data_IF_448341469266
#
_entry.id   IF_448341469266
#
_cell.length_a   1.000
_cell.length_b   1.000
_cell.length_c   1.000
_cell.angle_alpha   90.00
_cell.angle_beta   90.00
_cell.angle_gamma   90.00
#
_symmetry.space_group_name_H-M   'P 1'
#
loop_
_entity.id
_entity.type
_entity.pdbx_description
1 polymer ?
#
# COMPACT_ATOMS: atom_id res chain seq x y z
N UNK A 1 -6.88 -14.39 37.72
CA UNK A 1 -8.62 -14.77 36.83
C UNK A 1 -8.12 -14.65 35.19
N UNK A 2 -7.79 -16.12 34.95
CA UNK A 2 -7.07 -16.59 33.66
C UNK A 2 -8.39 -16.34 32.45
N UNK A 3 -7.85 -15.38 31.50
CA UNK A 3 -9.34 -15.41 30.11
C UNK A 3 -9.18 -16.29 29.69
N UNK A 4 -9.83 -17.31 29.61
CA UNK A 4 -10.15 -18.35 28.70
C UNK A 4 -9.68 -18.04 27.30
N UNK A 5 -9.15 -19.34 26.36
CA UNK A 5 -8.64 -18.95 25.22
C UNK A 5 -10.07 -18.47 24.17
N UNK A 6 -9.52 -17.58 23.05
CA UNK A 6 -10.53 -17.35 22.21
C UNK A 6 -11.17 -18.31 21.01
N UNK A 7 -11.89 -18.71 21.27
CA UNK A 7 -12.83 -19.61 19.78
C UNK A 7 -13.08 -18.76 18.43
N UNK A 8 -12.69 -19.17 17.57
CA UNK A 8 -12.25 -17.59 16.33
C UNK A 8 -13.53 -17.38 15.76
N UNK A 9 -14.58 -17.64 15.76
CA UNK A 9 -15.72 -17.24 14.57
C UNK A 9 -16.85 -16.61 15.34
N UNK A 10 -17.18 -17.04 16.90
CA UNK A 10 -18.37 -16.83 17.67
C UNK A 10 -17.64 -15.88 18.47
N UNK A 11 -16.48 -15.45 18.56
CA UNK A 11 -16.35 -14.33 18.99
C UNK A 11 -15.90 -13.28 18.83
N UNK A 12 -16.08 -13.11 17.17
CA UNK A 12 -15.56 -11.90 16.50
C UNK A 12 -17.28 -10.99 16.07
N UNK A 13 -17.90 -11.48 16.33
CA UNK A 13 -19.70 -10.86 16.25
C UNK A 13 -19.75 -10.82 17.50
N UNK A 14 -19.34 -11.09 18.53
CA UNK A 14 -19.92 -10.64 19.95
C UNK A 14 -18.56 -9.20 20.45
N UNK A 15 -17.44 -9.64 19.83
CA UNK A 15 -16.32 -8.54 20.20
C UNK A 15 -16.54 -7.16 18.94
N UNK A 16 -17.36 -7.45 18.05
CA UNK A 16 -17.94 -6.19 17.01
C UNK A 16 -19.27 -5.49 17.64
N UNK A 17 -19.67 -6.50 18.42
CA UNK A 17 -20.89 -5.81 19.25
C UNK A 17 -20.75 -5.13 21.02
N UNK A 18 -19.33 -5.92 21.15
CA UNK A 18 -19.36 -5.13 22.62
C UNK A 18 -18.30 -3.87 21.53
N UNK A 19 -17.44 -4.34 20.68
CA UNK A 19 -16.62 -2.61 20.47
C UNK A 19 -17.81 -1.61 20.04
N UNK A 20 -19.08 -2.28 19.33
CA UNK A 20 -20.37 -0.89 18.79
C UNK A 20 -20.26 -0.65 20.67
N UNK A 21 -21.01 -1.14 21.31
CA UNK A 21 -21.62 -1.10 22.36
C UNK A 21 -20.54 0.05 23.79
N UNK A 22 -19.17 -0.25 23.29
CA UNK A 22 -18.19 0.51 23.91
C UNK A 22 -18.61 2.12 23.25
N UNK A 23 -18.80 2.26 21.88
CA UNK A 23 -18.75 3.82 21.26
C UNK A 23 -20.01 3.99 21.63
N UNK A 24 -21.11 3.30 21.41
CA UNK A 24 -22.58 3.46 21.70
C UNK A 24 -22.14 4.35 23.53
N UNK A 25 -21.87 3.67 24.10
CA UNK A 25 -21.75 4.34 26.00
C UNK A 25 -20.76 5.31 25.84
N UNK A 26 -19.59 5.85 24.42
CA UNK A 26 -18.87 6.91 24.59
C UNK A 26 -19.29 8.07 24.09
N UNK A 27 -20.90 8.01 23.11
CA UNK A 27 -21.45 8.94 22.47
C UNK A 27 -22.37 9.26 23.18
N UNK A 28 -23.26 8.11 23.85
CA UNK A 28 -23.99 8.64 25.60
C UNK A 28 -23.61 9.64 26.06
N UNK A 29 -22.10 9.98 26.43
CA UNK A 29 -21.20 10.94 27.26
C UNK A 29 -22.17 12.78 26.91
N UNK A 30 -21.84 13.47 27.77
CA UNK A 30 -22.44 14.58 27.55
C UNK A 30 -22.05 15.41 26.07
N UNK A 31 -20.54 14.52 25.65
CA UNK A 31 -20.23 15.39 24.54
C UNK A 31 -19.86 14.53 23.87
N UNK A 32 -20.16 15.10 22.42
CA UNK A 32 -20.33 14.45 20.50
C UNK A 32 -19.14 13.27 20.34
N UNK A 33 -19.45 12.14 20.33
CA UNK A 33 -17.92 11.25 19.66
C UNK A 33 -18.01 11.76 18.37
N UNK A 34 -16.45 12.53 18.29
CA UNK A 34 -16.11 12.41 16.34
C UNK A 34 -14.99 11.04 16.47
N UNK A 35 -15.47 10.82 15.48
CA UNK A 35 -14.89 9.34 14.52
C UNK A 35 -14.44 9.79 13.62
N UNK A 36 -13.27 9.89 12.97
CA UNK A 36 -12.08 10.22 11.80
C UNK A 36 -11.79 8.93 11.09
N UNK A 37 -12.37 8.61 9.73
CA UNK A 37 -11.57 7.56 9.21
C UNK A 37 -10.82 8.43 8.12
N UNK A 38 -9.24 8.01 8.00
CA UNK A 38 -8.18 8.68 7.45
C UNK A 38 -7.58 7.23 6.39
N UNK A 39 -6.93 7.46 5.73
CA UNK A 39 -6.75 6.50 4.92
C UNK A 39 -7.16 5.30 4.14
N UNK A 40 -7.98 5.71 3.85
CA UNK A 40 -8.77 4.65 3.29
C UNK A 40 -8.89 4.45 1.88
N UNK A 41 -7.82 4.57 0.66
CA UNK A 41 -7.16 4.43 -0.31
C UNK A 41 -7.06 3.04 -0.53
N UNK A 42 -6.49 2.30 0.26
CA UNK A 42 -5.69 1.03 0.50
C UNK A 42 -7.03 0.05 0.42
N UNK A 43 -8.17 0.44 1.08
CA UNK A 43 -9.26 -0.73 1.14
C UNK A 43 -10.02 -0.64 -0.11
N UNK A 44 -10.10 0.57 -1.42
CA UNK A 44 -10.46 0.14 -2.31
C UNK A 44 -9.35 -0.61 -3.35
N UNK A 45 -8.86 -1.13 -2.95
CA UNK A 45 -7.86 -1.91 -4.06
C UNK A 45 -8.80 -3.15 -4.13
N UNK A 46 -8.66 -3.85 -5.40
CA UNK A 46 -9.53 -5.42 -6.08
C UNK A 46 -9.13 -6.43 -4.66
N UNK A 47 -7.72 -6.23 -4.39
CA UNK A 47 -7.26 -7.40 -3.31
C UNK A 47 -7.95 -7.36 -1.83
N UNK A 48 -8.53 -6.33 -1.71
CA UNK A 48 -8.88 -5.63 -0.26
C UNK A 48 -11.00 -5.54 -0.53
N UNK A 49 -11.33 -6.10 -1.58
CA UNK A 49 -13.17 -6.01 -1.44
C UNK A 49 -13.58 -6.64 -0.42
N UNK A 50 -13.26 -7.66 -0.34
CA UNK A 50 -13.77 -8.76 0.92
C UNK A 50 -13.68 -7.61 2.30
N UNK A 51 -12.64 -6.94 2.40
CA UNK A 51 -12.29 -5.93 3.74
C UNK A 51 -13.23 -4.58 3.56
N UNK A 52 -13.37 -4.08 2.44
CA UNK A 52 -13.98 -2.86 1.95
C UNK A 52 -15.80 -3.43 2.36
N UNK A 53 -16.07 -4.74 1.78
CA UNK A 53 -17.24 -5.31 2.37
C UNK A 53 -18.34 -4.93 3.24
N UNK A 54 -16.95 -5.70 4.34
CA UNK A 54 -17.20 -5.98 5.88
C UNK A 54 -16.84 -4.75 6.93
N UNK A 55 -16.72 -3.41 6.09
CA UNK A 55 -15.90 -2.36 6.61
C UNK A 55 -17.18 -1.45 6.41
N UNK A 56 -17.76 -1.54 5.09
CA UNK A 56 -19.37 -0.96 4.76
C UNK A 56 -20.31 -1.53 5.82
N UNK A 57 -20.68 -2.76 5.89
CA UNK A 57 -21.49 -3.28 6.86
C UNK A 57 -21.03 -2.63 8.74
N UNK A 58 -19.63 -2.33 8.67
CA UNK A 58 -19.48 -2.15 10.31
C UNK A 58 -19.91 -0.78 10.50
N UNK A 59 -19.65 0.14 8.89
CA UNK A 59 -20.25 1.31 9.14
C UNK A 59 -21.80 1.67 9.64
N UNK A 60 -22.57 0.76 8.93
CA UNK A 60 -23.92 0.80 8.72
C UNK A 60 -24.32 0.43 10.66
N UNK A 61 -23.82 -0.47 11.12
CA UNK A 61 -23.87 -0.60 12.29
C UNK A 61 -23.23 0.49 13.09
N UNK A 62 -22.52 1.22 13.48
CA UNK A 62 -21.73 2.61 13.84
C UNK A 62 -23.12 3.20 13.93
N UNK A 63 -23.73 3.66 12.42
CA UNK A 63 -24.68 4.55 12.44
C UNK A 63 -26.23 4.11 13.00
N UNK A 64 -26.51 3.00 13.35
CA UNK A 64 -27.71 2.82 13.74
C UNK A 64 -27.64 2.36 15.24
N UNK A 65 -26.18 2.24 15.99
CA UNK A 65 -25.98 1.96 17.04
C UNK A 65 -25.68 3.15 18.10
N UNK A 66 -24.51 3.83 17.42
CA UNK A 66 -24.20 5.28 17.84
C UNK A 66 -24.28 6.35 18.00
N UNK A 67 -25.72 6.60 18.78
CA UNK A 67 -25.93 8.18 18.51
C UNK A 67 -24.75 8.91 19.03
N UNK A 68 -25.74 10.53 18.67
CA UNK A 68 -24.57 12.08 18.79
C UNK A 68 -23.10 12.09 18.04
N UNK A 69 -22.82 10.80 17.40
CA UNK A 69 -21.68 11.28 16.61
C UNK A 69 -21.67 11.49 15.18
N UNK A 70 -20.39 12.33 14.86
CA UNK A 70 -20.02 13.15 13.95
C UNK A 70 -18.89 11.94 13.86
N UNK A 71 -19.24 11.59 12.00
CA UNK A 71 -18.19 10.40 11.23
C UNK A 71 -17.74 11.41 10.42
N UNK A 72 -16.23 10.93 10.28
CA UNK A 72 -15.87 11.78 9.06
C UNK A 72 -14.96 11.19 8.23
N UNK A 73 -15.36 11.35 6.93
CA UNK A 73 -14.60 9.94 6.05
C UNK A 73 -13.29 10.82 4.78
N UNK A 74 -11.90 10.78 5.17
CA UNK A 74 -11.28 11.62 4.50
C UNK A 74 -10.98 10.43 3.00
N UNK A 75 -11.58 11.05 1.84
CA UNK A 75 -10.96 10.16 0.56
C UNK A 75 -10.54 10.70 -0.66
N UNK A 76 -9.91 10.38 -1.20
CA UNK A 76 -9.54 11.09 -2.45
C UNK A 76 -10.75 11.13 -3.31
N UNK A 77 -11.50 11.93 -4.20
CA UNK A 77 -12.88 11.71 -4.71
C UNK A 77 -12.69 10.60 -5.93
N UNK A 78 -11.55 9.82 -6.40
CA UNK A 78 -11.50 8.54 -7.51
C UNK A 78 -11.95 7.54 -6.44
N UNK A 79 -11.47 7.54 -5.52
CA UNK A 79 -11.51 6.32 -4.54
C UNK A 79 -13.22 6.39 -3.86
N UNK A 80 -13.51 7.60 -3.59
CA UNK A 80 -14.89 7.87 -3.34
C UNK A 80 -16.19 7.17 -4.47
N UNK A 81 -15.81 7.79 -5.78
CA UNK A 81 -16.77 7.17 -7.08
C UNK A 81 -16.42 5.74 -7.09
N UNK A 82 -15.28 5.37 -7.16
CA UNK A 82 -15.40 3.84 -7.17
C UNK A 82 -16.02 2.88 -6.22
N UNK A 83 -15.45 3.57 -4.60
CA UNK A 83 -16.59 2.46 -3.60
C UNK A 83 -18.11 2.56 -3.68
N UNK A 84 -18.26 3.91 -4.21
CA UNK A 84 -19.66 4.11 -4.24
C UNK A 84 -20.18 3.42 -5.55
N UNK A 85 -19.91 3.26 -6.70
CA UNK A 85 -20.68 3.15 -7.43
C UNK A 85 -20.36 1.36 -7.85
N UNK A 86 -19.10 0.75 -7.56
CA UNK A 86 -18.88 -0.60 -7.45
C UNK A 86 -19.10 -1.61 -6.34
N UNK A 87 -19.17 -0.42 -4.91
CA UNK A 87 -18.94 -2.01 -4.12
C UNK A 87 -19.87 -1.79 -2.70
N UNK A 88 -20.15 -0.39 -2.48
CA UNK A 88 -21.38 -0.22 -1.49
C UNK A 88 -22.65 -0.06 -1.76
N UNK A 89 -24.08 -0.69 -1.20
CA UNK A 89 -25.51 -0.34 -1.37
C UNK A 89 -25.61 0.88 -0.76
N UNK A 90 -26.83 0.91 -1.41
CA UNK A 90 -27.72 2.31 -1.54
C UNK A 90 -27.52 2.91 0.34
N UNK A 91 -27.76 2.03 0.81
CA UNK A 91 -28.02 2.02 2.67
C UNK A 91 -26.50 2.72 3.09
N UNK A 92 -25.90 2.19 2.70
CA UNK A 92 -24.36 2.53 2.76
C UNK A 92 -23.92 4.78 2.14
N UNK A 93 -24.37 4.45 1.33
CA UNK A 93 -24.19 5.28 0.30
C UNK A 93 -24.99 6.72 0.82
N UNK A 94 -26.50 6.30 1.12
CA UNK A 94 -27.22 7.03 1.82
C UNK A 94 -26.71 7.93 3.29
N UNK A 95 -26.38 7.19 3.95
CA UNK A 95 -25.73 7.30 5.30
C UNK A 95 -23.84 7.67 5.54
N UNK A 96 -23.32 7.74 4.58
CA UNK A 96 -22.32 8.44 4.24
C UNK A 96 -21.85 9.58 3.63
N UNK A 97 -22.87 10.07 2.32
CA UNK A 97 -22.98 11.11 1.78
C UNK A 97 -24.06 11.84 1.89
N UNK A 98 -24.43 12.47 3.40
CA UNK A 98 -25.66 12.94 4.09
C UNK A 98 -24.66 14.34 4.06
N UNK A 99 -23.34 14.53 3.85
CA UNK A 99 -23.05 15.71 3.55
C UNK A 99 -21.15 15.24 2.80
N UNK A 100 -20.89 15.53 2.02
CA UNK A 100 -19.94 15.51 0.73
C UNK A 100 -19.18 17.34 0.63
N UNK A 101 -17.74 17.54 1.56
CA UNK A 101 -17.30 18.12 1.41
C UNK A 101 -16.06 18.24 -0.02
N UNK A 102 -16.07 19.15 -0.94
CA UNK A 102 -14.71 18.99 -1.89
C UNK A 102 -13.83 19.72 -1.83
N UNK A 103 -12.65 19.44 -1.50
CA UNK A 103 -11.68 20.11 -1.23
C UNK A 103 -11.21 20.54 -2.69
N UNK A 104 -10.88 21.63 -3.18
CA UNK A 104 -10.46 22.50 -4.34
C UNK A 104 -8.97 22.45 -4.28
N UNK A 105 -7.94 22.31 -5.33
CA UNK A 105 -6.42 22.45 -5.23
C UNK A 105 -6.45 24.23 -4.74
N UNK A 106 -5.57 24.66 -3.79
CA UNK A 106 -5.13 25.55 -3.74
C UNK A 106 -4.53 26.89 -4.60
N UNK A 107 -4.95 28.04 -5.11
CA UNK A 107 -4.50 28.79 -5.80
C UNK A 107 -3.13 29.27 -5.53
N UNK A 108 -2.42 29.61 -6.47
CA UNK A 108 -0.81 29.79 -6.51
C UNK A 108 -0.54 30.85 -5.29
N UNK A 109 -1.60 31.78 -5.31
CA UNK A 109 -1.07 32.79 -4.11
C UNK A 109 -1.68 32.12 -2.73
N UNK A 110 -2.68 31.09 -3.00
CA UNK A 110 -2.58 30.46 -1.21
C UNK A 110 -1.59 29.89 -0.94
N UNK A 111 -1.01 28.86 -2.38
CA UNK A 111 0.23 28.41 -1.98
C UNK A 111 1.41 28.96 -1.68
N UNK A 112 1.60 30.16 -2.36
CA UNK A 112 2.66 31.08 -1.66
C UNK A 112 2.70 31.41 -0.35
N UNK A 113 1.18 32.10 0.22
CA UNK A 113 0.94 32.16 1.39
C UNK A 113 1.15 31.18 2.75
N UNK A 114 1.26 29.71 2.44
CA UNK A 114 1.54 28.66 3.13
C UNK A 114 2.97 28.47 3.54
N UNK A 115 4.07 28.65 1.85
CA UNK A 115 5.06 28.38 1.92
C UNK A 115 5.44 29.44 2.93
N UNK A 116 5.10 31.30 2.76
CA UNK A 116 5.86 32.30 3.51
C UNK A 116 5.53 31.73 4.85
N UNK A 117 4.38 30.95 5.32
CA UNK A 117 3.82 31.15 6.85
C UNK A 117 5.56 30.22 7.63
N UNK A 118 5.42 29.31 6.57
CA UNK A 118 6.48 28.01 7.25
C UNK A 118 8.16 29.12 7.27
N UNK A 119 8.02 29.88 6.64
CA UNK A 119 9.73 30.87 6.47
C UNK A 119 9.19 31.86 7.37
N UNK A 120 8.02 32.60 7.98
CA UNK A 120 7.91 33.14 8.89
C UNK A 120 8.54 33.39 10.14
N UNK A 121 8.46 31.69 10.48
CA UNK A 121 9.50 31.40 11.80
C UNK A 121 11.00 31.49 11.54
N UNK A 122 11.54 32.11 10.57
CA UNK A 122 13.05 31.89 10.34
C UNK A 122 13.05 33.81 9.82
N UNK A 123 12.41 34.56 9.83
CA UNK A 123 12.37 35.68 9.10
C UNK A 123 12.80 35.90 7.94
N UNK A 124 12.34 35.14 7.18
CA UNK A 124 12.76 34.60 5.76
C UNK A 124 12.26 34.77 4.69
N UNK A 125 12.04 35.85 3.55
CA UNK A 125 10.92 35.90 2.43
C UNK A 125 11.42 34.66 1.59
N UNK A 126 10.57 34.69 0.74
CA UNK A 126 10.50 33.79 -0.29
C UNK A 126 11.32 34.41 -1.81
N UNK A 127 11.31 35.40 -1.83
CA UNK A 127 11.81 36.10 -2.76
C UNK A 127 12.91 36.42 -2.46
N UNK A 128 13.54 35.94 -0.99
CA UNK A 128 15.56 36.03 -0.83
C UNK A 128 15.70 34.39 -1.30
N UNK A 129 14.66 33.56 -1.19
CA UNK A 129 15.56 32.16 -1.10
C UNK A 129 15.43 31.62 -2.57
N UNK A 130 14.52 31.90 -3.35
CA UNK A 130 13.79 31.81 -4.85
C UNK A 130 13.68 32.22 -5.94
N UNK A 131 14.57 32.44 -6.90
CA UNK A 131 13.79 32.96 -8.04
C UNK A 131 12.27 32.85 -8.56
N UNK A 132 12.39 33.87 -9.97
CA UNK A 132 10.69 33.91 -10.10
C UNK A 132 10.74 32.37 -11.11
N UNK A 133 11.41 31.86 -11.76
CA UNK A 133 11.00 30.88 -12.40
C UNK A 133 11.56 29.74 -11.44
N UNK A 134 11.93 29.32 -10.24
CA UNK A 134 11.75 28.63 -9.47
C UNK A 134 10.84 28.45 -8.04
N UNK A 135 10.01 29.68 -8.43
CA UNK A 135 8.95 29.72 -7.64
C UNK A 135 7.78 29.47 -8.90
N UNK A 136 7.55 29.57 -9.73
CA UNK A 136 6.76 29.41 -10.89
C UNK A 136 6.71 27.59 -10.96
N UNK A 137 7.90 26.74 -10.62
CA UNK A 137 7.99 25.21 -10.68
C UNK A 137 7.56 24.90 -9.36
N UNK A 138 7.92 25.81 -8.28
CA UNK A 138 7.56 25.55 -7.39
C UNK A 138 6.09 25.40 -6.75
N UNK A 139 5.63 26.49 -7.41
CA UNK A 139 3.92 26.68 -6.83
C UNK A 139 3.24 25.96 -8.35
N UNK A 140 3.92 25.57 -9.24
CA UNK A 140 3.22 24.58 -10.41
C UNK A 140 3.40 23.15 -10.38
N UNK A 141 3.65 23.00 -8.80
CA UNK A 141 3.65 21.42 -8.59
C UNK A 141 1.81 21.04 -8.61
N UNK A 142 1.83 19.42 -8.46
CA UNK A 142 0.24 19.10 -8.23
C UNK A 142 -0.42 19.25 -6.88
N UNK A 143 0.14 19.16 -5.66
CA UNK A 143 -0.26 19.27 -4.38
C UNK A 143 0.63 20.33 -3.77
N UNK A 144 0.33 20.76 -2.23
CA UNK A 144 0.97 21.19 -1.78
C UNK A 144 2.14 20.45 -0.86
N UNK A 145 2.19 19.50 -0.51
CA UNK A 145 2.80 18.44 -0.36
C UNK A 145 4.31 18.65 -1.57
N UNK A 146 3.75 18.54 -2.52
CA UNK A 146 5.05 18.63 -4.30
C UNK A 146 5.62 19.83 -3.85
N UNK A 147 5.19 20.76 -4.04
CA UNK A 147 4.76 21.92 -3.91
C UNK A 147 6.47 22.62 -2.52
N UNK A 148 6.18 21.95 -1.54
CA UNK A 148 6.82 22.17 -0.26
C UNK A 148 8.17 21.02 -0.53
N UNK A 149 7.97 20.38 -1.19
CA UNK A 149 9.05 19.09 -0.93
C UNK A 149 9.73 19.49 -2.26
N UNK A 150 8.92 20.41 -3.59
CA UNK A 150 9.89 21.19 -4.68
C UNK A 150 10.38 22.12 -3.98
N UNK A 151 10.28 22.95 -3.19
CA UNK A 151 11.16 23.89 -2.54
C UNK A 151 12.15 23.35 -1.87
N UNK A 152 11.96 22.65 -1.12
CA UNK A 152 12.90 21.80 -0.32
C UNK A 152 14.18 21.20 -1.23
N UNK A 153 13.59 20.46 -2.47
CA UNK A 153 14.74 19.98 -2.74
C UNK A 153 15.59 21.27 -3.82
N UNK A 154 15.21 22.38 -4.43
CA UNK A 154 15.69 24.09 -4.69
C UNK A 154 16.61 24.42 -3.61
N UNK A 155 16.46 24.70 -2.12
CA UNK A 155 16.87 25.01 -1.02
C UNK A 155 18.06 23.32 -1.15
N UNK A 156 17.90 22.55 -0.95
CA UNK A 156 19.31 21.40 -1.37
C UNK A 156 20.03 21.97 -2.05
N UNK A 157 19.61 22.09 -3.66
CA UNK A 157 20.38 21.91 -4.94
C UNK A 157 21.07 23.00 -4.51
N UNK A 158 20.92 24.46 -3.82
CA UNK A 158 21.53 25.37 -3.82
C UNK A 158 23.05 25.23 -3.07
N UNK A 159 22.47 24.94 -1.63
CA UNK A 159 23.56 24.81 -0.62
C UNK A 159 24.30 23.75 -0.49
N UNK A 160 23.64 22.55 -0.96
CA UNK A 160 24.67 21.36 -0.92
C UNK A 160 24.93 20.43 -2.63
N UNK A 161 24.44 21.06 -3.50
CA UNK A 161 24.63 20.89 -4.90
C UNK A 161 24.30 19.67 -5.55
N UNK A 162 22.91 19.12 -4.74
CA UNK A 162 22.59 18.14 -5.00
C UNK A 162 21.66 18.62 -6.30
N UNK A 163 21.73 17.65 -7.51
CA UNK A 163 20.82 17.73 -8.78
C UNK A 163 19.57 17.31 -8.22
N UNK A 164 18.62 18.16 -8.83
CA UNK A 164 17.19 18.53 -9.17
C UNK A 164 16.39 17.50 -9.35
N UNK A 165 15.57 16.98 -8.79
CA UNK A 165 14.43 15.70 -9.66
C UNK A 165 14.28 16.56 -11.25
N UNK A 166 14.35 15.41 -12.08
CA UNK A 166 13.01 15.61 -13.09
C UNK A 166 12.07 16.07 -13.13
N UNK A 167 10.99 17.11 -13.69
CA UNK A 167 9.89 17.37 -13.50
C UNK A 167 9.24 16.14 -13.48
N UNK A 168 7.88 16.46 -12.47
CA UNK A 168 6.86 15.77 -12.51
C UNK A 168 5.70 16.09 -13.20
N UNK A 169 6.00 17.46 -14.39
CA UNK A 169 4.88 17.94 -14.92
C UNK A 169 4.06 16.56 -15.87
N UNK A 170 3.31 15.55 -15.11
CA UNK A 170 2.36 14.85 -15.92
C UNK A 170 1.10 16.27 -15.52
N UNK A 171 1.17 16.47 -17.20
CA UNK A 171 0.12 17.59 -17.59
C UNK A 171 -1.50 16.34 -17.31
N UNK A 172 -1.87 17.10 -16.12
CA UNK A 172 -3.39 17.12 -15.63
C UNK A 172 -4.50 17.69 -16.75
N UNK A 173 -4.64 16.71 -17.43
CA UNK A 173 -5.96 16.86 -18.27
C UNK A 173 -6.92 16.60 -17.29
N UNK A 174 -7.74 17.88 -17.01
CA UNK A 174 -9.08 18.04 -16.57
C UNK A 174 -10.12 16.44 -16.67
N UNK A 175 -10.23 15.54 -16.73
CA UNK A 175 -11.72 15.12 -16.66
C UNK A 175 -12.80 16.33 -16.64
N UNK A 176 -12.97 16.93 -17.76
CA UNK A 176 -14.51 18.25 -18.06
C UNK A 176 -15.31 17.55 -17.27
N UNK A 177 -15.24 17.88 -16.10
CA UNK A 177 -16.84 17.35 -15.48
C UNK A 177 -18.01 18.07 -15.86
N UNK A 178 -18.74 17.48 -16.98
CA UNK A 178 -19.81 17.34 -18.07
C UNK A 178 -20.06 17.33 -17.03
N UNK A 179 -21.43 18.79 -16.41
CA UNK A 179 -22.50 18.63 -15.73
C UNK A 179 -23.63 17.93 -16.42
N UNK A 180 -23.71 16.74 -15.78
CA UNK A 180 -25.26 15.90 -16.13
C UNK A 180 -26.10 17.06 -15.25
N UNK A 181 -26.49 17.73 -15.63
CA UNK A 181 -28.26 18.81 -15.78
C UNK A 181 -28.90 17.95 -16.93
N UNK A 182 -29.41 17.46 -16.75
CA UNK A 182 -30.82 16.88 -17.46
C UNK A 182 -30.67 17.81 -18.93
N UNK A 183 -30.44 16.41 -20.39
CA UNK A 183 -30.62 16.44 -21.48
C UNK A 183 -31.33 15.55 -21.71
N UNK A 184 -32.66 15.07 -21.49
CA UNK A 184 -33.54 14.36 -22.32
C UNK A 184 -33.83 14.79 -23.96
N UNK A 185 -33.10 14.60 -24.92
CA UNK A 185 -33.83 13.98 -26.39
C UNK A 185 -32.15 13.31 -26.96
N UNK A 186 -32.80 11.95 -27.54
CA UNK A 186 -33.17 11.52 -29.18
C UNK A 186 -31.71 11.67 -30.04
N UNK A 187 -30.91 10.72 -30.24
CA UNK A 187 -30.94 9.81 -31.11
C UNK A 187 -30.49 8.67 -30.81
N UNK A 188 -30.08 7.48 -31.51
CA UNK A 188 -29.84 5.93 -30.94
C UNK A 188 -28.37 5.80 -31.89
N UNK A 189 -27.14 6.39 -31.32
CA UNK A 189 -25.85 5.35 -31.47
C UNK A 189 -25.79 4.45 -30.33
N UNK A 190 -26.33 2.86 -31.01
CA UNK A 190 -25.73 2.14 -30.55
C UNK A 190 -24.02 1.75 -29.74
N UNK A 191 -23.76 1.25 -28.76
CA UNK A 191 -22.69 0.92 -28.47
C UNK A 191 -21.34 0.44 -29.18
N UNK A 192 -22.02 -0.37 -30.34
CA UNK A 192 -21.43 -1.04 -31.40
C UNK A 192 -20.49 0.13 -32.25
N UNK A 193 -21.39 1.14 -32.52
CA UNK A 193 -21.13 2.30 -33.63
C UNK A 193 -19.74 3.00 -33.07
N UNK A 194 -19.75 3.07 -31.33
CA UNK A 194 -18.44 3.72 -30.53
C UNK A 194 -17.39 2.53 -30.97
N UNK A 195 -17.25 1.42 -30.43
CA UNK A 195 -16.93 0.48 -31.02
C UNK A 195 -16.10 0.58 -32.39
N UNK A 196 -16.87 0.50 -33.35
CA UNK A 196 -16.34 0.91 -35.08
C UNK A 196 -15.49 1.98 -35.06
N UNK A 197 -15.59 3.03 -34.77
CA UNK A 197 -15.12 4.50 -34.76
C UNK A 197 -14.02 4.32 -33.58
N UNK A 198 -13.62 3.42 -32.64
CA UNK A 198 -12.26 3.25 -32.03
C UNK A 198 -11.52 2.30 -32.81
N UNK A 199 -12.09 1.25 -33.12
CA UNK A 199 -10.95 0.40 -34.55
C UNK A 199 -10.98 1.45 -35.32
N UNK A 200 -11.74 1.83 -36.15
CA UNK A 200 -11.10 2.89 -37.46
C UNK A 200 -9.80 3.84 -36.73
N UNK A 201 -9.73 4.37 -35.65
CA UNK A 201 -8.87 5.21 -35.13
C UNK A 201 -7.64 4.69 -34.69
N UNK A 202 -7.74 3.41 -34.14
CA UNK A 202 -6.20 2.48 -33.71
C UNK A 202 -6.10 2.25 -35.53
N UNK A 203 -6.71 2.07 -36.81
CA UNK A 203 -5.93 1.10 -37.72
C UNK A 203 -5.22 2.26 -38.30
N UNK A 204 -5.86 3.57 -38.27
CA UNK A 204 -5.35 5.02 -38.93
C UNK A 204 -4.01 5.23 -37.81
N UNK A 205 -3.81 4.81 -36.83
CA UNK A 205 -2.21 4.77 -35.30
C UNK A 205 -1.61 4.45 -36.36
N UNK A 206 -1.97 2.65 -36.39
CA UNK A 206 -0.75 1.79 -36.77
C UNK A 206 -0.47 2.22 -38.13
N UNK A 207 -0.90 2.75 -39.31
CA UNK A 207 -0.49 3.20 -40.69
C UNK A 207 0.72 4.07 -40.61
N UNK A 208 0.07 5.09 -39.57
CA UNK A 208 1.43 6.16 -39.11
C UNK A 208 2.06 5.88 -38.68
N UNK A 209 2.16 5.11 -37.76
CA UNK A 209 3.27 4.52 -37.27
C UNK A 209 4.39 3.34 -38.15
N UNK A 210 3.78 2.65 -38.64
CA UNK A 210 4.95 2.07 -39.96
C UNK A 210 5.20 2.93 -40.90
N UNK A 211 4.70 3.78 -41.34
CA UNK A 211 5.56 4.91 -42.68
C UNK A 211 5.96 5.83 -41.13
N UNK A 212 6.73 6.06 -40.34
CA UNK A 212 7.32 6.59 -39.73
C UNK A 212 8.49 5.62 -38.93
N UNK A 213 8.64 4.07 -39.10
CA UNK A 213 9.58 3.28 -39.16
C UNK A 213 9.65 2.63 -40.51
N UNK A 214 9.34 3.00 -41.62
CA UNK A 214 9.48 2.51 -42.85
C UNK A 214 10.37 3.55 -43.39
N UNK A 215 11.23 4.69 -42.50
CA UNK A 215 11.98 5.82 -43.21
C UNK A 215 12.82 6.19 -42.62
N UNK A 216 13.97 5.43 -42.25
CA UNK A 216 14.98 5.35 -41.33
C UNK A 216 16.07 4.14 -41.35
N UNK A 217 16.74 3.62 -42.43
CA UNK A 217 17.47 2.82 -42.56
C UNK A 217 18.79 3.85 -43.21
N UNK A 218 20.07 3.45 -42.16
CA UNK A 218 21.75 3.50 -42.40
C UNK A 218 22.84 4.92 -42.97
N UNK A 219 22.84 5.93 -41.93
CA UNK A 219 24.15 6.11 -42.35
C UNK A 219 24.41 7.40 -41.52
N UNK A 220 25.11 7.53 -40.35
CA UNK A 220 26.14 8.14 -40.22
C UNK A 220 26.97 8.34 -38.70
N UNK A 221 28.17 7.17 -38.39
CA UNK A 221 28.93 7.22 -37.51
C UNK A 221 29.11 8.61 -37.02
N UNK A 222 28.59 8.79 -35.95
CA UNK A 222 29.72 9.79 -35.40
C UNK A 222 29.57 9.22 -33.60
N UNK A 223 31.08 9.55 -33.49
CA UNK A 223 31.92 8.83 -32.40
C UNK A 223 31.69 10.01 -30.90
N UNK A 224 30.94 9.99 -30.38
CA UNK A 224 30.20 10.65 -29.09
C UNK A 224 31.95 9.96 -28.26
N UNK A 225 33.14 11.02 -28.19
CA UNK A 225 33.97 10.22 -27.13
C UNK A 225 33.16 10.09 -25.49
N UNK A 226 33.07 9.35 -24.96
CA UNK A 226 32.90 9.07 -23.57
C UNK A 226 34.00 9.89 -22.87
N UNK A 227 33.26 11.16 -22.16
CA UNK A 227 33.25 11.55 -20.62
C UNK A 227 32.80 10.81 -19.87
N UNK A 228 33.82 10.75 -18.72
CA UNK A 228 33.18 9.65 -18.04
C UNK A 228 31.60 10.46 -17.00
N UNK A 229 30.64 10.29 -17.20
CA UNK A 229 29.23 10.92 -16.46
C UNK A 229 29.24 10.18 -15.03
N UNK A 230 29.80 11.53 -14.03
CA UNK A 230 29.58 10.88 -12.61
C UNK A 230 28.64 10.87 -12.46
N UNK A 231 27.75 9.99 -11.24
CA UNK A 231 26.93 9.48 -11.38
C UNK A 231 25.94 10.78 -10.23
N UNK A 232 25.41 11.18 -11.99
CA UNK A 232 24.10 11.88 -10.93
C UNK A 232 23.48 10.48 -10.11
N UNK A 233 23.30 11.37 -8.72
CA UNK A 233 22.42 10.22 -7.86
C UNK A 233 20.82 11.01 -8.26
N UNK A 234 19.76 9.52 -8.76
CA UNK A 234 19.04 10.11 -8.92
C UNK A 234 18.03 10.55 -7.59
N UNK A 235 17.08 11.96 -7.75
CA UNK A 235 16.91 12.84 -6.26
C UNK A 235 15.63 11.91 -5.64
N UNK A 236 14.88 11.26 -6.21
CA UNK A 236 14.12 10.39 -5.56
C UNK A 236 14.36 8.89 -5.18
N UNK A 237 15.85 8.94 -5.34
CA UNK A 237 17.00 7.53 -4.59
C UNK A 237 16.91 7.99 -3.14
N UNK A 238 17.58 9.58 -2.96
CA UNK A 238 17.88 10.39 -1.79
C UNK A 238 16.58 10.46 -1.31
N UNK A 239 15.00 10.58 -1.55
CA UNK A 239 14.28 10.71 -0.75
C UNK A 239 14.06 9.53 -0.38
N UNK A 240 13.65 8.53 -1.34
CA UNK A 240 13.21 7.33 -0.95
C UNK A 240 14.28 6.65 0.61
N UNK A 241 15.41 6.98 0.24
CA UNK A 241 16.53 6.88 1.44
C UNK A 241 16.56 7.51 2.53
N UNK A 242 15.97 8.66 2.73
CA UNK A 242 15.61 9.62 3.79
C UNK A 242 14.93 8.93 4.34
N UNK A 243 13.52 8.75 3.45
CA UNK A 243 12.02 8.38 3.90
C UNK A 243 12.63 7.35 4.74
N UNK A 244 13.32 5.84 4.15
CA UNK A 244 13.13 4.92 4.97
C UNK A 244 14.06 4.69 6.16
N UNK A 245 15.48 5.19 5.93
CA UNK A 245 15.99 5.79 7.45
C UNK A 245 15.22 6.06 8.41
N UNK A 246 14.30 7.19 8.48
CA UNK A 246 13.41 7.76 9.48
C UNK A 246 12.38 7.05 9.96
N UNK A 247 11.80 6.26 8.65
CA UNK A 247 10.76 5.02 8.93
C UNK A 247 11.32 3.86 9.99
N UNK A 248 12.44 3.25 9.78
CA UNK A 248 13.45 2.53 10.07
C UNK A 248 13.75 2.69 12.00
N UNK A 249 14.11 4.51 11.50
CA UNK A 249 14.00 4.50 13.40
C UNK A 249 12.95 4.82 13.76
N UNK A 250 11.78 4.99 13.48
CA UNK A 250 10.46 5.45 14.11
C UNK A 250 10.31 3.58 14.50
N UNK A 251 10.21 3.15 13.88
CA UNK A 251 10.03 1.54 13.73
C UNK A 251 10.78 1.00 14.83
N UNK A 252 11.99 1.00 15.36
CA UNK A 252 12.94 0.54 15.64
C UNK A 252 12.63 1.12 17.33
N UNK A 253 12.30 2.06 17.26
CA UNK A 253 11.66 3.27 18.83
C UNK A 253 10.34 2.87 19.00
N UNK A 254 9.67 2.10 18.36
CA UNK A 254 8.30 1.76 18.58
C UNK A 254 8.63 -0.49 19.08
N UNK A 255 9.21 -1.02 18.83
CA UNK A 255 9.59 -1.84 18.65
C UNK A 255 9.31 -3.01 19.68
N UNK A 256 10.23 -1.85 20.95
CA UNK A 256 10.28 -2.57 21.93
C UNK A 256 8.21 -2.41 23.19
N UNK A 257 7.67 -1.79 22.23
CA UNK A 257 6.38 -1.79 23.15
C UNK A 257 5.57 -2.60 22.97
N UNK A 258 4.65 -2.50 24.20
CA UNK A 258 3.72 -3.71 24.71
C UNK A 258 3.01 -4.18 22.87
N UNK A 259 3.10 -5.24 22.28
CA UNK A 259 2.23 -4.93 21.05
C UNK A 259 1.09 -6.61 21.31
N UNK A 260 -0.14 -6.62 20.69
CA UNK A 260 -0.60 -8.17 20.60
C UNK A 260 -0.49 -8.64 19.23
N UNK A 261 0.58 -9.63 19.22
CA UNK A 261 1.18 -10.28 17.62
C UNK A 261 -0.07 -11.04 17.21
N UNK A 262 -0.59 -11.80 16.08
CA UNK A 262 -1.53 -12.37 15.48
C UNK A 262 -0.42 -12.57 14.00
N UNK A 263 -0.86 -14.03 14.02
CA UNK A 263 -0.44 -14.81 12.64
C UNK A 263 -0.97 -14.12 11.24
N UNK A 264 -2.44 -13.86 11.59
CA UNK A 264 -3.24 -13.13 11.04
C UNK A 264 -2.78 -11.70 10.52
N UNK A 265 -2.20 -11.31 11.43
CA UNK A 265 -1.98 -9.41 11.08
C UNK A 265 -0.83 -9.32 10.14
N UNK A 266 0.15 -10.46 10.08
CA UNK A 266 1.32 -10.30 9.23
C UNK A 266 1.30 -10.98 8.47
N UNK A 267 0.16 -11.94 8.01
CA UNK A 267 -0.15 -12.54 6.96
C UNK A 267 -0.91 -11.71 5.58
N UNK A 268 -1.61 -10.54 6.85
CA UNK A 268 -2.72 -10.03 5.86
C UNK A 268 -1.55 -8.79 5.69
N UNK A 269 -0.35 -8.15 6.13
CA UNK A 269 0.44 -7.51 5.69
C UNK A 269 1.54 -7.97 4.40
N UNK A 270 2.10 -9.24 4.76
CA UNK A 270 2.59 -10.13 3.48
C UNK A 270 1.77 -10.11 2.72
N UNK A 271 -0.07 -9.86 2.47
CA UNK A 271 -0.05 -10.47 1.29
C UNK A 271 -0.70 -8.85 0.53
N UNK A 272 -0.85 -7.58 1.26
CA UNK A 272 -0.93 -6.29 0.44
C UNK A 272 0.18 -6.29 -0.21
N UNK A 273 1.39 -6.43 0.63
CA UNK A 273 2.73 -6.29 0.29
C UNK A 273 2.82 -7.17 -1.13
N UNK A 274 2.82 -8.39 -1.16
CA UNK A 274 2.70 -9.19 -2.06
C UNK A 274 2.11 -9.06 -3.06
N UNK A 275 0.58 -8.63 -3.24
CA UNK A 275 -0.43 -7.92 -4.31
C UNK A 275 0.00 -6.65 -4.96
N UNK A 276 0.75 -5.83 -3.91
CA UNK A 276 1.35 -4.79 -4.94
C UNK A 276 2.33 -5.36 -5.87
N UNK A 277 3.67 -5.87 -5.72
CA UNK A 277 4.44 -6.88 -6.28
C UNK A 277 4.08 -7.24 -7.91
N UNK A 278 2.34 -7.81 -7.43
CA UNK A 278 2.16 -8.79 -8.43
C UNK A 278 1.88 -8.03 -9.70
N UNK A 279 1.84 -6.43 -9.52
CA UNK A 279 1.47 -5.84 -10.34
C UNK A 279 2.67 -5.10 -11.24
N UNK A 280 4.00 -5.56 -10.94
CA UNK A 280 5.22 -5.50 -11.16
C UNK A 280 5.98 -7.09 -11.62
N UNK A 281 5.44 -8.01 -11.01
CA UNK A 281 6.34 -9.27 -11.61
C UNK A 281 5.09 -10.59 -11.68
N UNK A 282 5.62 -11.16 -12.93
CA UNK A 282 4.31 -12.22 -12.75
C UNK A 282 4.47 -13.49 -11.94
N UNK A 283 3.44 -13.39 -10.82
CA UNK A 283 3.66 -14.22 -9.96
C UNK A 283 1.99 -14.63 -9.69
N UNK A 284 1.41 -15.97 -9.18
CA UNK A 284 0.21 -16.09 -8.10
C UNK A 284 0.61 -15.90 -6.63
N UNK A 285 -0.27 -15.65 -5.90
CA UNK A 285 -0.78 -15.27 -4.77
C UNK A 285 -2.15 -16.07 -4.62
N UNK A 286 -1.87 -17.44 -3.48
CA UNK A 286 -2.59 -18.43 -2.67
C UNK A 286 -2.95 -18.70 -1.61
N UNK A 287 -4.09 -19.12 -1.01
CA UNK A 287 -3.54 -19.75 0.19
C UNK A 287 -3.82 -21.05 0.23
N UNK A 288 -2.84 -21.85 1.13
CA UNK A 288 -3.25 -23.32 1.09
C UNK A 288 -4.23 -23.94 2.30
N UNK A 289 -4.64 -25.08 1.79
CA UNK A 289 -5.76 -25.48 2.76
C UNK A 289 -5.61 -26.99 2.89
N UNK A 290 -6.08 -27.44 4.01
CA UNK A 290 -5.44 -28.71 4.54
C UNK A 290 -6.57 -29.74 4.73
N UNK A 291 -7.55 -29.93 3.95
CA UNK A 291 -9.13 -30.30 4.27
C UNK A 291 -9.67 -29.43 5.27
N UNK A 292 -10.43 -29.74 6.18
CA UNK A 292 -10.98 -29.04 7.48
C UNK A 292 -10.15 -28.52 8.59
N UNK A 293 -8.92 -28.96 8.33
CA UNK A 293 -7.91 -28.59 9.42
C UNK A 293 -7.46 -27.37 9.48
N UNK A 294 -7.38 -26.82 10.81
CA UNK A 294 -6.46 -25.49 11.27
C UNK A 294 -5.18 -25.35 10.77
N UNK A 295 -4.54 -24.97 9.90
CA UNK A 295 -3.07 -24.64 9.21
C UNK A 295 -2.85 -22.94 10.09
N UNK A 296 -1.56 -23.16 10.48
CA UNK A 296 -1.00 -21.98 10.45
C UNK A 296 -1.28 -20.39 9.02
N UNK A 297 -1.51 -19.49 9.44
CA UNK A 297 -1.85 -18.42 8.11
C UNK A 297 -0.63 -18.36 7.45
N UNK A 298 -0.75 -18.87 6.10
CA UNK A 298 -0.20 -19.25 5.29
C UNK A 298 -0.52 -18.59 3.85
N UNK A 299 0.59 -18.09 3.04
CA UNK A 299 0.64 -17.48 1.45
C UNK A 299 1.84 -18.37 0.70
N UNK A 300 0.90 -19.35 -0.11
CA UNK A 300 1.79 -19.24 -1.56
C UNK A 300 1.79 -18.90 -2.27
N UNK A 301 3.11 -18.50 -2.89
CA UNK A 301 3.44 -17.43 -3.87
C UNK A 301 4.25 -18.28 -4.78
N UNK A 302 3.69 -18.39 -5.46
CA UNK A 302 4.29 -19.02 -7.28
C UNK A 302 4.15 -18.59 -8.10
N UNK A 303 5.74 -19.17 -8.94
CA UNK A 303 5.52 -18.60 -11.16
C UNK A 303 5.59 -19.95 -11.30
N UNK A 304 6.12 -20.19 -12.33
CA UNK A 304 5.46 -21.20 -13.59
C UNK A 304 6.79 -22.50 -13.19
N UNK A 305 7.36 -21.95 -12.75
CA UNK A 305 8.48 -23.14 -11.77
C UNK A 305 8.61 -23.75 -10.76
N UNK A 306 8.28 -22.64 -10.02
CA UNK A 306 9.17 -23.13 -8.05
C UNK A 306 7.27 -22.21 -7.48
N UNK A 307 7.33 -22.41 -5.80
CA UNK A 307 6.57 -22.25 -4.91
C UNK A 307 7.12 -22.07 -3.94
N UNK A 308 6.83 -20.81 -3.23
CA UNK A 308 7.25 -20.62 -2.11
C UNK A 308 5.99 -20.31 -1.06
N UNK A 309 5.75 -21.28 0.08
CA UNK A 309 5.02 -20.95 1.24
C UNK A 309 5.01 -20.25 1.97
N UNK A 310 5.19 -19.13 2.66
CA UNK A 310 5.09 -18.44 3.95
C UNK A 310 4.13 -18.46 4.96
N UNK A 311 3.89 -19.01 6.08
CA UNK A 311 3.71 -18.84 7.11
C UNK A 311 4.24 -18.27 8.53
N UNK A 312 3.11 -17.74 9.20
CA UNK A 312 3.25 -17.15 10.32
C UNK A 312 2.65 -18.16 11.38
N UNK A 313 3.03 -18.73 12.71
CA UNK A 313 2.74 -18.86 13.34
C UNK A 313 3.14 -18.61 15.45
N UNK A 314 2.36 -17.33 15.52
CA UNK A 314 2.38 -16.96 17.03
C UNK A 314 1.94 -17.27 18.18
N UNK A 315 0.87 -18.17 17.81
CA UNK A 315 -0.30 -19.01 18.87
C UNK A 315 0.55 -19.43 19.76
N UNK A 316 0.28 -19.88 21.14
CA UNK A 316 0.81 -20.62 21.97
C UNK A 316 0.13 -22.45 22.44
N UNK A 317 0.88 -22.88 23.41
CA UNK A 317 0.37 -24.34 23.85
C UNK A 317 -0.34 -25.44 22.59
N UNK A 318 -1.32 -25.79 23.18
CA UNK A 318 -1.87 -26.78 22.37
C UNK A 318 -1.79 -26.37 20.92
N UNK A 319 -2.45 -25.11 20.38
CA UNK A 319 -2.94 -24.72 19.49
C UNK A 319 -1.86 -24.28 18.24
N UNK A 320 -0.42 -24.16 19.20
CA UNK A 320 0.56 -24.47 18.63
C UNK A 320 0.78 -25.42 17.56
N UNK A 321 0.93 -26.69 18.77
CA UNK A 321 1.02 -28.19 18.56
C UNK A 321 0.48 -28.66 17.57
N UNK A 322 -0.85 -28.47 17.37
CA UNK A 322 -1.61 -29.18 16.70
C UNK A 322 -1.78 -28.41 14.70
N UNK A 323 -1.90 -27.05 15.05
CA UNK A 323 -1.28 -26.35 13.45
C UNK A 323 0.15 -26.61 12.99
N UNK A 324 0.97 -26.69 13.90
CA UNK A 324 2.66 -26.80 13.17
C UNK A 324 2.57 -28.05 12.68
N UNK A 325 1.99 -29.32 13.11
CA UNK A 325 1.57 -30.97 13.17
C UNK A 325 1.14 -31.08 11.76
N UNK A 326 -0.22 -30.30 11.57
CA UNK A 326 -0.70 -30.19 10.62
C UNK A 326 -0.26 -29.11 9.12
N UNK A 327 1.07 -27.95 9.56
CA UNK A 327 2.02 -28.14 8.17
C UNK A 327 2.79 -28.53 8.03
N UNK A 328 3.31 -29.59 9.04
CA UNK A 328 4.27 -30.87 8.66
C UNK A 328 3.77 -31.40 7.31
N UNK A 329 2.70 -32.18 7.90
CA UNK A 329 1.94 -32.47 6.67
C UNK A 329 1.66 -31.91 5.75
N UNK A 330 1.34 -30.98 5.36
CA UNK A 330 1.39 -30.30 4.61
C UNK A 330 2.49 -29.96 3.53
N UNK A 331 3.48 -30.07 4.17
CA UNK A 331 5.01 -29.85 3.35
C UNK A 331 5.51 -31.27 3.29
N UNK A 332 4.96 -32.26 3.63
CA UNK A 332 4.92 -33.63 3.05
C UNK A 332 4.41 -34.05 1.60
N UNK A 333 2.95 -33.15 1.98
CA UNK A 333 2.02 -33.23 0.54
C UNK A 333 2.56 -32.54 -0.57
N UNK A 334 3.46 -31.78 -0.59
CA UNK A 334 3.94 -30.70 -1.86
C UNK A 334 5.27 -30.40 -1.84
N UNK A 335 5.96 -31.45 -2.45
CA UNK A 335 7.93 -31.53 -2.53
C UNK A 335 7.93 -30.56 -3.27
N UNK A 336 6.92 -29.99 -4.02
CA UNK A 336 7.77 -28.78 -5.01
C UNK A 336 7.87 -27.59 -5.02
N UNK A 337 6.81 -27.32 -3.37
CA UNK A 337 7.16 -26.04 -2.67
C UNK A 337 8.19 -25.83 -1.39
N UNK A 338 8.34 -24.65 -1.50
CA UNK A 338 9.73 -24.32 -0.25
C UNK A 338 8.71 -23.57 0.95
N UNK A 339 8.48 -24.34 1.88
CA UNK A 339 8.00 -23.72 3.62
C UNK A 339 8.51 -23.30 4.46
N UNK A 340 8.33 -21.65 4.43
CA UNK A 340 9.00 -21.35 5.75
C UNK A 340 7.79 -20.73 6.46
N UNK A 341 7.93 -21.40 7.83
CA UNK A 341 7.02 -21.39 8.98
C UNK A 341 7.90 -20.00 10.13
N UNK A 342 7.88 -19.07 10.17
CA UNK A 342 7.84 -17.72 10.97
C UNK A 342 7.14 -17.65 12.44
N UNK A 343 7.91 -17.18 13.37
CA UNK A 343 7.67 -16.57 14.51
C UNK A 343 8.37 -15.59 15.19
N UNK A 344 7.56 -14.89 15.66
CA UNK A 344 8.23 -13.47 16.25
C UNK A 344 9.35 -13.93 17.29
N UNK A 345 10.38 -13.53 17.63
CA UNK A 345 11.24 -13.51 19.19
C UNK A 345 10.45 -13.16 20.29
N UNK A 346 9.58 -12.10 20.20
CA UNK A 346 8.78 -11.54 21.11
C UNK A 346 7.44 -12.56 21.73
N UNK A 347 7.56 -13.27 21.13
CA UNK A 347 6.51 -14.58 21.39
C UNK A 347 7.10 -15.25 22.36
N UNK A 348 6.16 -16.30 23.77
CA UNK A 348 7.23 -17.38 24.51
C UNK A 348 7.69 -18.25 23.90
N UNK A 349 8.96 -18.40 24.36
CA UNK A 349 9.51 -19.46 23.80
C UNK A 349 8.52 -20.81 23.63
N UNK A 350 8.84 -21.35 23.23
CA UNK A 350 8.60 -22.89 22.67
C UNK A 350 9.03 -23.91 23.51
N UNK A 351 8.66 -24.20 24.95
CA UNK A 351 9.15 -25.10 25.86
C UNK A 351 8.85 -26.55 25.73
N UNK A 352 7.63 -26.89 25.13
CA UNK A 352 6.75 -28.14 24.85
C UNK A 352 7.55 -29.46 24.59
N UNK A 353 7.89 -30.55 24.80
CA UNK A 353 8.54 -31.12 24.11
C UNK A 353 8.16 -31.51 22.87
N UNK A 354 6.81 -32.03 22.47
CA UNK A 354 6.28 -32.21 21.34
C UNK A 354 6.48 -30.76 20.19
N UNK A 355 6.25 -29.67 20.65
CA UNK A 355 6.57 -28.58 20.23
C UNK A 355 7.67 -28.35 19.42
N UNK A 356 9.06 -28.63 20.18
CA UNK A 356 10.07 -28.40 19.93
C UNK A 356 10.45 -30.11 18.81
N UNK A 357 9.93 -31.05 19.14
CA UNK A 357 10.11 -32.43 18.15
C UNK A 357 9.24 -32.24 16.53
N UNK A 358 8.09 -31.10 16.45
CA UNK A 358 7.41 -30.77 15.11
C UNK A 358 8.29 -29.84 14.73
N UNK A 359 8.91 -29.10 15.46
CA UNK A 359 9.72 -28.13 14.58
C UNK A 359 11.20 -28.37 13.88
N UNK A 360 11.61 -29.25 15.37
CA UNK A 360 13.13 -30.39 14.25
C UNK A 360 12.28 -31.08 13.05
N UNK A 361 11.46 -31.60 13.14
CA UNK A 361 10.73 -32.46 11.86
C UNK A 361 10.69 -31.63 11.01
N UNK A 362 10.36 -30.08 11.02
CA UNK A 362 9.99 -29.50 9.87
C UNK A 362 11.48 -28.69 9.25
N UNK A 363 12.26 -28.94 10.26
CA UNK A 363 13.89 -28.57 9.87
C UNK A 363 14.45 -29.46 8.72
N UNK A 364 14.49 -30.89 9.44
CA UNK A 364 14.58 -32.08 8.36
C UNK A 364 14.42 -32.30 7.07
N UNK A 365 12.95 -32.06 6.87
CA UNK A 365 12.15 -31.94 5.57
C UNK A 365 13.13 -31.05 4.59
N UNK A 366 13.19 -31.76 3.41
CA UNK A 366 14.30 -31.23 2.38
C UNK A 366 13.65 -29.41 2.20
N UNK A 367 12.38 -29.96 2.26
CA UNK A 367 11.63 -28.57 1.54
C UNK A 367 10.79 -27.44 2.93
N UNK A 368 11.33 -27.42 3.94
CA UNK A 368 10.88 -26.69 5.25
C UNK A 368 11.56 -26.45 5.95
N UNK A 369 11.35 -25.26 6.33
CA UNK A 369 12.38 -24.85 7.26
C UNK A 369 11.19 -23.44 8.72
N UNK A 370 11.52 -23.65 9.93
CA UNK A 370 11.28 -23.00 11.14
C UNK A 370 12.25 -22.01 11.08
N UNK A 371 11.55 -20.81 11.35
CA UNK A 371 12.22 -19.14 11.37
C UNK A 371 11.83 -18.40 12.77
N UNK A 372 12.95 -17.71 13.33
CA UNK A 372 12.62 -16.76 14.49
C UNK A 372 12.74 -15.49 13.88
N UNK A 373 11.58 -14.70 13.14
CA UNK A 373 11.63 -13.16 12.74
C UNK A 373 12.27 -12.62 14.12
N UNK A 374 13.81 -12.21 13.80
CA UNK A 374 14.81 -11.38 14.68
C UNK A 374 13.99 -10.19 14.51
N UNK A 375 14.24 -8.90 15.38
CA UNK A 375 14.44 -7.21 15.29
C UNK A 375 14.33 -7.00 14.24
N UNK A 376 15.52 -7.49 13.56
CA UNK A 376 15.50 -6.60 12.31
C UNK A 376 14.20 -7.02 10.80
N UNK A 377 14.05 -8.43 11.27
CA UNK A 377 13.29 -9.17 9.84
C UNK A 377 11.61 -8.31 10.31
N UNK A 378 11.83 -8.11 11.42
CA UNK A 378 10.08 -8.05 11.49
C UNK A 378 9.90 -6.45 11.33
N UNK A 379 11.39 -5.68 11.78
CA UNK A 379 11.22 -4.12 11.36
C UNK A 379 11.22 -3.97 9.87
N UNK A 380 12.28 -5.04 9.01
CA UNK A 380 11.93 -4.96 7.17
C UNK A 380 10.53 -5.11 6.99
N UNK A 381 9.73 -5.92 7.97
CA UNK A 381 8.25 -6.45 7.16
C UNK A 381 7.74 -4.89 7.36
N UNK A 382 7.53 -4.05 8.40
CA UNK A 382 6.90 -3.04 9.13
C UNK A 382 7.15 -2.17 7.71
N UNK A 383 8.46 -2.13 7.38
CA UNK A 383 9.09 -0.75 6.33
C UNK A 383 8.54 -1.38 5.10
N UNK A 384 8.66 -2.35 4.68
CA UNK A 384 8.21 -2.55 3.29
C UNK A 384 6.58 -2.43 3.53
N UNK A 385 5.62 -2.75 4.32
CA UNK A 385 4.35 -2.81 4.77
C UNK A 385 3.74 -1.38 4.61
N UNK A 386 4.76 -0.40 5.17
CA UNK A 386 4.09 1.22 5.25
C UNK A 386 5.27 1.71 3.94
N UNK A 387 5.98 1.63 3.55
CA UNK A 387 6.12 2.17 2.39
C UNK A 387 4.96 2.09 1.23
N UNK A 388 4.45 0.87 1.12
CA UNK A 388 3.34 -0.12 0.71
C UNK A 388 2.17 1.49 0.72
N UNK A 389 1.49 1.03 1.92
CA UNK A 389 0.60 1.60 2.13
C UNK A 389 0.74 3.06 2.04
N UNK A 390 2.06 3.50 2.41
CA UNK A 390 2.18 5.62 2.10
C UNK A 390 1.92 5.90 0.78
N UNK A 391 2.82 5.25 -0.09
CA UNK A 391 2.63 5.26 -1.37
C UNK A 391 0.73 5.40 -1.57
N UNK A 392 0.11 4.01 -1.68
CA UNK A 392 -1.12 3.63 -1.88
C UNK A 392 -1.98 4.94 -1.26
N UNK A 393 -1.38 5.34 0.13
CA UNK A 393 -2.34 6.98 0.14
C UNK A 393 -1.81 8.12 0.11
N UNK A 394 -0.68 8.27 -1.36
CA UNK A 394 -0.05 9.01 -1.62
C UNK A 394 0.73 10.15 -0.87
N UNK A 395 1.12 9.30 0.45
CA UNK A 395 1.72 10.11 1.54
C UNK A 395 3.01 10.21 1.12
N UNK A 396 3.76 9.33 0.47
CA UNK A 396 4.86 9.41 -0.15
C UNK A 396 4.46 9.66 -2.12
N UNK A 397 5.56 10.68 -2.07
CA UNK A 397 4.87 11.07 -3.63
C UNK A 397 6.39 10.42 -4.55
N UNK A 398 6.08 9.41 -5.00
CA UNK A 398 6.63 8.06 -5.46
C UNK A 398 6.24 7.02 -6.29
N UNK A 399 5.79 6.92 -7.40
CA UNK A 399 4.71 5.60 -7.92
C UNK A 399 6.10 4.56 -7.59
N UNK A 400 5.05 3.72 -6.86
CA UNK A 400 5.32 1.72 -6.67
C UNK A 400 6.36 1.16 -7.44
N UNK A 401 6.19 1.31 -9.42
CA UNK A 401 7.61 1.24 -9.91
C UNK A 401 8.75 1.51 -9.41
N UNK A 402 8.52 3.04 -9.46
CA UNK A 402 9.88 3.19 -9.21
C UNK A 402 10.63 3.04 -7.77
N UNK A 403 9.94 2.98 -6.52
CA UNK A 403 10.38 2.79 -5.26
C UNK A 403 10.84 1.60 -5.52
N UNK A 404 10.21 0.69 -6.55
CA UNK A 404 10.54 -0.85 -6.09
C UNK A 404 11.72 -1.16 -6.96
N UNK A 405 11.92 -0.53 -7.79
CA UNK A 405 13.29 -0.46 -8.74
C UNK A 405 14.49 -0.11 -7.76
N UNK A 406 14.04 1.23 -7.38
CA UNK A 406 15.49 1.25 -6.24
C UNK A 406 15.64 0.84 -5.28
N UNK A 407 14.58 0.14 -4.48
CA UNK A 407 14.67 -1.05 -3.31
C UNK A 407 15.40 -2.32 -3.44
N UNK A 408 15.05 -2.83 -4.76
CA UNK A 408 15.67 -4.09 -5.95
C UNK A 408 17.21 -3.53 -5.78
N UNK A 409 17.52 -1.97 -5.82
CA UNK A 409 18.77 -1.94 -6.42
C UNK A 409 19.82 -1.43 -4.77
N UNK A 410 19.49 -1.03 -4.66
CA UNK A 410 19.99 -0.76 -2.67
C UNK A 410 20.05 -2.28 -1.89
N UNK A 411 18.71 -3.35 -1.85
CA UNK A 411 19.01 -4.54 -0.84
C UNK A 411 18.38 -5.36 -2.11
N UNK A 412 19.39 -5.86 -2.46
CA UNK A 412 18.94 -6.89 -3.54
C UNK A 412 18.90 -8.49 -2.70
N UNK A 413 19.57 -8.23 -1.16
CA UNK A 413 19.11 -9.55 -0.21
C UNK A 413 18.35 -9.34 0.76
N UNK A 414 17.10 -8.60 0.64
CA UNK A 414 15.90 -8.69 1.45
C UNK A 414 15.43 -9.59 1.42
N UNK A 415 15.14 -10.26 2.77
CA UNK A 415 14.57 -11.94 2.52
C UNK A 415 13.17 -11.55 2.02
N UNK A 416 12.20 -10.41 1.79
CA UNK A 416 11.41 -10.45 1.64
C UNK A 416 11.03 -10.71 0.16
N UNK A 417 11.99 -9.64 -0.12
CA UNK A 417 12.34 -9.56 -1.80
C UNK A 417 12.45 -11.46 -2.48
N UNK A 418 13.70 -12.06 -1.37
CA UNK A 418 14.36 -13.22 -1.92
C UNK A 418 13.08 -14.37 -1.71
N UNK A 419 12.15 -14.02 -0.89
CA UNK A 419 11.28 -15.07 -0.34
C UNK A 419 10.10 -14.62 -2.03
N UNK A 420 9.69 -13.69 -1.88
CA UNK A 420 8.12 -13.35 -2.88
C UNK A 420 8.83 -13.48 -4.52
N UNK A 421 10.43 -13.57 -4.62
CA UNK A 421 10.95 -13.55 -6.11
C UNK A 421 11.63 -15.19 -6.55
N UNK A 422 11.65 -15.97 -5.62
CA UNK A 422 12.00 -17.30 -5.93
C UNK A 422 13.30 -17.23 -6.56
N UNK A 423 14.65 -16.21 -6.08
CA UNK A 423 16.00 -16.32 -6.84
C UNK A 423 16.28 -17.18 -6.71
N UNK A 424 17.19 -17.85 -7.61
CA UNK A 424 17.68 -19.15 -7.51
C UNK A 424 19.34 -18.51 -6.53
#
# INVERSE_FOLDING_TARGET
>A
MKLAPWEDELNREAFSLEAIAVLSKLSLLDEPLIIVFDQLEGLGRQQNRVLLENFGEAIKEIFTHVPNSLIIFNLFPNRWIQMRDEIFDGAIIDRMSQYVIQLEHPSKENLKAILQEKLNSLDLSLETLFDSQELDDILGQPSIRAAINRAAAYYRHKIHDIALSPQSRKQWMEPSVVHSRKLINNNGETTEHRLERIEADIGWLKEKIEVLFSNQSMGSTLTVRDLPKEPTVDPNLEILRSYMDQQRQELGARYDRLQLIHGSDDLGKLWIVASEFQNCELFEIQKLRLGNRVLPANLLIQNSQKGNVLAFLHANGSSFTARIKNFNKLVSSHSDFNFVLMRDVRESTIRGKVGKFEIERLNHMKNGRFVYLQREDRIELELIYTLVVDIQNQDLDISFEKAFSLLRWQQPKHWILEKLFLQD
#
